data_IF_554855258521
#
_entry.id   IF_554855258521
#
_cell.length_a   1.000
_cell.length_b   1.000
_cell.length_c   1.000
_cell.angle_alpha   90.00
_cell.angle_beta   90.00
_cell.angle_gamma   90.00
#
_symmetry.space_group_name_H-M   'P 1'
#
loop_
_entity.id
_entity.type
_entity.pdbx_description
1 polymer ?
#
# COMPACT_ATOMS: atom_id res chain seq x y z
N UNK A 1 3.04 -9.24 -27.70
CA UNK A 1 2.75 -9.85 -25.82
C UNK A 1 2.91 -8.60 -25.57
N UNK A 2 1.48 -8.01 -25.35
CA UNK A 2 0.65 -7.37 -24.59
C UNK A 2 1.39 -7.42 -22.81
N UNK A 3 1.79 -6.15 -22.44
CA UNK A 3 2.61 -5.83 -20.93
C UNK A 3 1.44 -6.02 -19.65
N UNK A 4 1.27 -7.89 -19.42
CA UNK A 4 0.41 -8.05 -18.44
C UNK A 4 0.19 -6.90 -17.32
N UNK A 5 1.63 -5.94 -17.24
CA UNK A 5 1.06 -4.95 -16.31
C UNK A 5 0.15 -3.22 -16.64
N UNK A 6 0.55 -3.33 -18.24
CA UNK A 6 0.16 -2.67 -19.16
C UNK A 6 -1.54 -2.63 -18.80
N UNK A 7 -1.98 -3.58 -19.15
CA UNK A 7 -3.39 -4.36 -19.28
C UNK A 7 -4.09 -4.18 -17.70
N UNK A 8 -3.33 -4.51 -16.38
CA UNK A 8 -3.61 -4.31 -15.39
C UNK A 8 -3.96 -3.13 -14.60
N UNK A 9 -3.08 -2.04 -15.18
CA UNK A 9 -3.23 -0.84 -14.94
C UNK A 9 -4.13 0.16 -16.14
N UNK A 10 -5.13 -0.40 -17.12
CA UNK A 10 -5.94 0.04 -17.79
C UNK A 10 -6.89 -0.60 -17.25
N UNK A 11 -7.28 -1.63 -16.56
CA UNK A 11 -8.50 -2.54 -15.85
C UNK A 11 -8.51 -1.63 -14.88
N UNK A 12 -7.24 -1.42 -14.00
CA UNK A 12 -8.09 -0.46 -12.51
C UNK A 12 -8.10 1.18 -13.00
N UNK A 13 -8.32 1.71 -14.40
CA UNK A 13 -8.35 3.12 -14.89
C UNK A 13 -9.95 3.13 -14.18
N UNK A 14 -10.59 2.70 -15.30
CA UNK A 14 -12.11 2.59 -14.91
C UNK A 14 -13.02 3.34 -13.71
N UNK A 15 -14.01 3.70 -13.60
CA UNK A 15 -14.60 4.52 -12.33
C UNK A 15 -15.13 3.42 -11.39
N UNK A 16 -15.92 1.99 -11.85
CA UNK A 16 -16.09 0.81 -11.64
C UNK A 16 -15.88 -0.02 -11.47
N UNK A 17 -14.26 -0.07 -11.48
CA UNK A 17 -13.39 -1.51 -12.37
C UNK A 17 -13.21 -2.24 -10.82
N UNK A 18 -13.20 -4.02 -11.15
CA UNK A 18 -12.32 -4.43 -9.99
C UNK A 18 -11.14 -5.51 -11.00
N UNK A 19 -10.23 -5.95 -10.62
CA UNK A 19 -9.24 -6.76 -10.82
C UNK A 19 -9.01 -7.86 -9.55
N UNK A 20 -9.24 -9.39 -9.61
CA UNK A 20 -8.76 -10.28 -8.87
C UNK A 20 -7.70 -10.90 -9.58
N UNK A 21 -6.38 -11.07 -8.57
CA UNK A 21 -4.84 -11.54 -8.53
C UNK A 21 -4.80 -12.94 -7.94
N UNK A 22 -4.07 -13.12 -8.09
CA UNK A 22 -3.26 -14.77 -6.99
C UNK A 22 -1.52 -14.40 -6.94
N UNK A 23 -1.52 -14.44 -5.87
CA UNK A 23 0.07 -14.25 -5.92
C UNK A 23 0.57 -14.70 -4.15
N UNK A 24 1.82 -15.23 -3.97
CA UNK A 24 2.20 -15.51 -2.65
C UNK A 24 1.49 -16.29 -2.27
N UNK A 25 0.26 -16.78 -3.02
CA UNK A 25 -0.47 -18.10 -2.33
C UNK A 25 -1.88 -17.63 -1.72
N UNK A 26 -1.69 -16.23 -1.63
CA UNK A 26 -3.48 -15.35 -1.98
C UNK A 26 -4.03 -14.90 -2.44
N UNK A 27 -5.41 -14.77 -2.76
CA UNK A 27 -6.11 -14.10 -3.66
C UNK A 27 -6.45 -12.63 -3.42
N UNK A 28 -6.06 -11.57 -4.03
CA UNK A 28 -6.00 -10.47 -3.89
C UNK A 28 -7.10 -9.72 -4.83
N UNK A 29 -7.90 -8.87 -4.08
CA UNK A 29 -8.83 -7.59 -4.93
C UNK A 29 -8.83 -6.75 -4.86
N UNK A 30 -8.52 -6.02 -6.25
CA UNK A 30 -8.71 -4.70 -6.30
C UNK A 30 -9.91 -4.13 -6.82
N UNK A 31 -9.82 -3.00 -6.04
CA UNK A 31 -11.65 -2.43 -6.04
C UNK A 31 -11.75 -0.95 -6.47
N UNK A 32 -12.03 -0.71 -7.55
CA UNK A 32 -11.96 1.14 -7.68
C UNK A 32 -13.14 1.66 -7.15
N UNK A 33 -13.27 2.49 -5.66
CA UNK A 33 -13.94 2.82 -5.35
C UNK A 33 -13.95 4.62 -5.10
N UNK A 34 -15.10 5.02 -4.56
CA UNK A 34 -14.99 6.82 -4.04
C UNK A 34 -14.99 6.11 -2.65
N UNK A 35 -14.07 6.96 -1.74
CA UNK A 35 -13.41 7.28 0.01
C UNK A 35 -13.77 8.80 -0.56
N UNK A 36 -14.81 9.40 0.45
CA UNK A 36 -15.36 10.37 0.40
C UNK A 36 -15.08 11.18 -0.51
N UNK A 37 -14.31 12.10 -1.01
CA UNK A 37 -14.46 12.61 -2.10
C UNK A 37 -13.02 12.14 -3.21
N UNK A 38 -12.17 11.12 -3.08
CA UNK A 38 -11.34 10.66 -3.38
C UNK A 38 -11.57 9.81 -4.49
N UNK A 39 -11.07 8.88 -5.77
CA UNK A 39 -10.93 7.51 -5.72
C UNK A 39 -9.97 6.95 -5.18
N UNK A 40 -10.07 5.82 -5.18
CA UNK A 40 -9.25 5.04 -4.32
C UNK A 40 -9.14 3.83 -4.89
N UNK A 41 -7.90 2.34 -4.93
CA UNK A 41 -7.92 1.53 -5.34
C UNK A 41 -7.87 0.56 -3.87
N UNK A 42 -9.29 0.09 -3.66
CA UNK A 42 -9.01 -0.71 -2.08
C UNK A 42 -8.68 -2.11 -2.21
N UNK A 43 -7.76 -2.83 -1.39
CA UNK A 43 -7.43 -4.03 -1.30
C UNK A 43 -7.47 -5.13 -0.55
N UNK A 44 -8.25 -5.83 -1.03
CA UNK A 44 -8.98 -7.02 -0.20
C UNK A 44 -8.11 -8.02 -0.28
N UNK A 45 -7.45 -9.21 0.62
CA UNK A 45 -6.77 -10.45 0.52
C UNK A 45 -7.89 -11.31 1.20
N UNK A 46 -7.51 -12.04 0.68
CA UNK A 46 -8.54 -13.35 0.51
C UNK A 46 -10.18 -13.13 0.85
N UNK A 47 -10.14 -12.06 0.54
CA UNK A 47 -11.95 -11.05 0.49
C UNK A 47 -11.85 -10.55 1.76
N UNK A 48 -10.97 -10.16 2.35
CA UNK A 48 -11.10 -9.87 3.97
C UNK A 48 -10.37 -8.17 3.65
N UNK A 49 -10.33 -7.18 4.45
CA UNK A 49 -9.65 -6.42 5.10
C UNK A 49 -9.73 -6.64 6.81
N UNK A 50 -8.61 -6.89 7.26
CA UNK A 50 -8.29 -7.06 8.50
C UNK A 50 -7.50 -5.53 9.61
N UNK A 51 -8.00 -5.26 10.43
CA UNK A 51 -7.71 -4.14 10.80
C UNK A 51 -6.26 -3.94 11.76
N UNK A 52 -5.81 -5.18 11.84
CA UNK A 52 -4.26 -5.93 12.43
C UNK A 52 -3.24 -5.48 11.41
N UNK A 53 -3.85 -5.73 9.98
CA UNK A 53 -2.97 -5.55 8.93
C UNK A 53 -2.08 -3.99 9.21
N UNK A 54 -2.35 -2.93 9.32
CA UNK A 54 -2.22 -2.18 9.51
C UNK A 54 -0.95 -1.96 10.09
N UNK A 55 -0.36 -2.37 11.25
CA UNK A 55 0.66 -2.34 11.84
C UNK A 55 1.98 -2.74 11.39
N UNK A 56 2.95 -1.83 11.30
CA UNK A 56 3.77 -2.50 10.70
C UNK A 56 5.29 -1.98 11.77
N UNK A 57 6.48 -2.80 11.79
CA UNK A 57 7.13 -3.12 12.74
C UNK A 57 8.32 -2.94 12.00
N UNK A 58 9.73 -2.10 12.18
CA UNK A 58 10.96 -1.91 11.79
C UNK A 58 10.72 -1.71 10.10
N UNK A 59 9.89 -1.14 9.75
CA UNK A 59 9.34 -0.71 8.48
C UNK A 59 8.44 -1.82 7.79
N UNK A 60 8.58 -2.63 8.04
CA UNK A 60 7.80 -3.99 7.54
C UNK A 60 6.53 -4.23 7.97
N UNK A 61 5.39 -4.89 7.33
CA UNK A 61 4.81 -5.53 7.41
C UNK A 61 4.62 -6.46 8.53
N UNK A 62 3.81 -6.45 9.58
CA UNK A 62 3.97 -6.91 10.82
C UNK A 62 3.05 -8.66 10.33
N UNK A 63 2.46 -9.07 9.16
CA UNK A 63 0.97 -9.76 8.69
C UNK A 63 1.64 -10.28 7.29
N UNK A 64 2.28 -11.07 6.42
CA UNK A 64 1.81 -11.17 5.19
C UNK A 64 1.36 -10.83 3.93
N UNK A 65 -0.24 -10.89 4.72
CA UNK A 65 -1.01 -10.08 3.86
C UNK A 65 -0.93 -8.79 3.39
N UNK A 66 -0.51 -7.90 4.71
CA UNK A 66 -0.22 -6.27 4.45
C UNK A 66 0.63 -5.98 3.61
N UNK A 67 1.76 -7.30 2.77
CA UNK A 67 2.50 -6.90 1.60
C UNK A 67 1.66 -6.31 0.47
N UNK A 68 0.38 -6.48 0.08
CA UNK A 68 -0.31 -6.38 -0.91
C UNK A 68 -0.76 -4.53 -0.73
N UNK A 69 -0.75 -4.23 0.64
CA UNK A 69 -1.45 -3.17 1.19
C UNK A 69 -0.11 -2.10 0.68
N UNK A 70 -0.53 -0.81 0.70
CA UNK A 70 0.26 0.57 0.09
C UNK A 70 1.21 1.27 1.62
N UNK A 71 2.30 1.06 1.20
CA UNK A 71 3.21 1.59 2.59
C UNK A 71 3.63 2.82 2.91
N UNK A 72 2.56 3.33 4.61
CA UNK A 72 2.35 4.74 4.55
C UNK A 72 3.92 5.45 5.37
N UNK A 73 4.56 5.84 4.35
CA UNK A 73 5.99 6.84 5.06
C UNK A 73 5.39 7.87 5.73
N UNK A 74 6.05 8.08 6.74
CA UNK A 74 5.22 9.59 7.57
C UNK A 74 6.72 9.89 8.74
N UNK A 75 6.98 10.59 9.59
CA UNK A 75 7.66 10.74 10.67
C UNK A 75 6.65 10.54 11.71
N UNK A 76 7.35 9.48 12.72
CA UNK A 76 6.91 9.00 13.99
C UNK A 76 6.55 10.35 14.95
N UNK A 77 7.21 11.33 14.74
CA UNK A 77 7.35 12.56 15.40
C UNK A 77 7.53 13.87 14.28
N UNK A 78 6.62 14.72 14.65
CA UNK A 78 6.87 16.00 13.69
C UNK A 78 7.91 16.89 13.52
N UNK A 79 8.65 17.50 12.98
CA UNK A 79 9.69 18.22 12.63
C UNK A 79 9.65 19.63 13.54
N UNK A 80 8.43 20.29 13.81
CA UNK A 80 8.19 21.17 14.90
C UNK A 80 8.27 20.72 16.32
N UNK A 81 8.86 19.83 16.55
CA UNK A 81 9.03 18.80 17.90
C UNK A 81 10.62 18.70 17.85
N UNK A 82 11.24 18.30 16.68
CA UNK A 82 12.72 18.76 16.95
C UNK A 82 14.06 19.31 17.95
N UNK A 83 13.47 20.52 18.12
CA UNK A 83 14.37 20.99 18.92
C UNK A 83 13.79 20.70 20.30
N UNK A 84 12.97 20.64 20.53
CA UNK A 84 12.85 20.06 21.99
C UNK A 84 13.24 18.21 22.64
N UNK A 85 12.92 17.78 21.48
CA UNK A 85 13.78 16.29 21.07
C UNK A 85 15.32 16.43 21.08
N UNK A 86 15.79 16.92 20.44
CA UNK A 86 16.86 17.19 20.78
C UNK A 86 17.71 17.86 21.66
N UNK A 87 16.78 18.60 22.68
CA UNK A 87 17.63 19.07 24.29
C UNK A 87 17.21 18.16 25.38
N UNK A 88 16.03 17.05 24.71
CA UNK A 88 16.30 15.79 26.33
C UNK A 88 16.65 14.79 25.57
N UNK A 89 17.17 14.31 24.50
CA UNK A 89 17.75 12.97 23.61
C UNK A 89 18.86 13.38 22.95
N UNK A 90 19.39 14.37 22.88
CA UNK A 90 20.48 14.77 22.00
C UNK A 90 19.93 14.46 20.22
N UNK A 91 21.07 14.97 19.72
CA UNK A 91 21.27 15.13 18.36
C UNK A 91 20.67 13.73 17.51
N UNK A 92 21.40 12.58 17.83
CA UNK A 92 21.67 11.62 17.13
C UNK A 92 19.72 10.60 17.28
N UNK A 93 19.38 10.66 18.65
CA UNK A 93 18.23 10.20 18.98
C UNK A 93 17.44 10.97 18.15
N UNK A 94 16.69 12.49 17.94
CA UNK A 94 16.14 13.13 17.67
C UNK A 94 15.82 13.08 16.47
N UNK A 95 16.92 12.60 15.44
CA UNK A 95 17.34 12.55 14.19
C UNK A 95 16.30 11.02 13.81
N UNK A 96 16.91 10.18 14.65
CA UNK A 96 16.14 8.78 14.28
C UNK A 96 14.79 8.92 14.75
N UNK A 97 13.75 9.68 15.79
CA UNK A 97 12.84 10.06 16.07
C UNK A 97 11.91 10.02 15.28
N UNK A 98 12.43 11.66 14.67
CA UNK A 98 12.11 12.47 13.43
C UNK A 98 12.26 12.05 11.78
N UNK A 99 12.96 10.76 11.38
CA UNK A 99 13.37 10.03 10.22
C UNK A 99 12.19 9.88 9.59
N UNK A 100 11.95 9.79 8.45
CA UNK A 100 10.65 9.20 7.86
C UNK A 100 10.96 7.76 7.75
N UNK A 101 9.84 7.23 8.06
CA UNK A 101 9.77 5.55 8.50
C UNK A 101 8.06 5.30 7.76
N UNK A 102 8.23 4.01 7.13
CA UNK A 102 6.91 3.71 7.42
C UNK A 102 5.85 3.16 7.96
N UNK A 103 5.44 3.71 8.51
CA UNK A 103 4.72 4.33 9.86
C UNK A 103 3.09 2.63 10.04
N UNK A 104 2.84 2.70 8.92
CA UNK A 104 1.60 1.92 8.86
C UNK A 104 1.58 0.96 7.50
N UNK A 105 0.71 0.32 6.87
CA UNK A 105 0.34 0.13 5.55
C UNK A 105 -1.12 0.08 4.99
N UNK A 106 -1.49 0.57 4.34
CA UNK A 106 -2.73 0.94 4.49
C UNK A 106 -3.37 -0.07 2.83
N UNK A 107 -5.08 -0.30 3.09
CA UNK A 107 -5.83 -1.07 2.39
C UNK A 107 -6.01 -0.62 0.99
N UNK A 108 -5.12 1.17 0.75
CA UNK A 108 -5.67 1.83 -0.30
C UNK A 108 -4.63 2.13 -1.20
N UNK A 109 -4.73 1.84 -2.44
CA UNK A 109 -3.73 2.64 -3.57
C UNK A 109 -4.55 4.10 -4.03
N UNK A 110 -3.92 5.00 -4.07
CA UNK A 110 -4.17 6.71 -4.77
C UNK A 110 -4.25 6.19 -6.62
N UNK A 111 -3.44 5.46 -7.07
CA UNK A 111 -3.30 5.41 -8.42
C UNK A 111 -2.97 4.16 -9.22
N UNK A 112 -3.88 3.59 -10.32
CA UNK A 112 -3.67 2.33 -10.73
C UNK A 112 -2.02 1.89 -10.90
N UNK A 113 -1.56 3.22 -11.45
CA UNK A 113 0.20 3.30 -11.57
C UNK A 113 1.12 3.12 -10.53
N UNK A 114 0.84 3.37 -9.31
CA UNK A 114 1.81 3.19 -7.92
C UNK A 114 1.61 1.60 -7.21
N UNK A 115 0.02 1.20 -8.00
CA UNK A 115 0.07 -0.49 -7.47
C UNK A 115 0.40 -1.26 -8.17
N UNK A 116 0.63 -1.13 -9.29
CA UNK A 116 1.46 -1.83 -10.47
C UNK A 116 2.83 -1.58 -10.56
N UNK A 117 3.46 -0.70 -10.07
CA UNK A 117 4.63 -0.32 -9.71
C UNK A 117 5.17 -1.59 -8.18
N UNK A 118 4.26 -1.44 -7.59
CA UNK A 118 4.56 -2.08 -6.33
C UNK A 118 4.34 -3.61 -6.36
N UNK A 119 3.23 -4.02 -6.78
CA UNK A 119 3.31 -5.40 -7.84
C UNK A 119 4.26 -6.07 -8.19
N UNK A 120 4.57 -4.95 -9.06
CA UNK A 120 5.62 -5.46 -10.25
C UNK A 120 7.50 -6.00 -9.31
N UNK A 121 7.57 -4.84 -8.42
CA UNK A 121 8.60 -4.98 -7.78
C UNK A 121 8.64 -5.81 -6.87
N UNK A 122 7.42 -6.48 -5.68
CA UNK A 122 7.03 -7.58 -4.95
C UNK A 122 6.64 -8.58 -5.32
N UNK A 123 5.88 -9.19 -6.45
CA UNK A 123 5.02 -10.39 -6.72
C UNK A 123 5.25 -10.29 -9.13
N UNK A 124 6.38 -10.41 -9.20
CA UNK A 124 6.87 -10.13 -10.28
C UNK A 124 5.75 -12.06 -10.92
N UNK A 125 5.60 -12.58 -10.08
CA UNK A 125 4.86 -13.85 -10.40
C UNK A 125 3.50 -14.01 -10.89
N UNK A 126 2.90 -13.13 -10.43
CA UNK A 126 1.60 -12.76 -10.01
C UNK A 126 0.89 -12.86 -11.38
N UNK A 127 -0.43 -13.75 -11.34
CA UNK A 127 -1.34 -14.25 -12.31
C UNK A 127 -2.52 -13.25 -11.98
N UNK A 128 -3.38 -12.82 -13.15
CA UNK A 128 -4.07 -12.09 -13.09
C UNK A 128 -5.80 -13.52 -13.52
N UNK A 129 -6.38 -13.34 -11.98
CA UNK A 129 -7.87 -14.18 -12.56
C UNK A 129 -8.86 -13.72 -13.00
N UNK A 130 -9.59 -12.48 -12.62
CA UNK A 130 -10.13 -12.07 -13.19
C UNK A 130 -10.82 -10.46 -13.15
N UNK A 131 -10.20 -10.00 -14.48
CA UNK A 131 -10.86 -8.30 -14.52
C UNK A 131 -12.08 -8.06 -15.37
N UNK A 132 -13.12 -6.88 -14.47
CA UNK A 132 -14.01 -6.72 -14.91
C UNK A 132 -14.23 -4.90 -15.22
N UNK A 133 -14.10 -4.49 -16.42
CA UNK A 133 -14.57 -3.22 -16.81
C UNK A 133 -15.87 -3.15 -17.50
N UNK A 134 -16.26 -2.07 -16.71
CA UNK A 134 -17.41 -1.27 -16.60
C UNK A 134 -17.39 0.14 -16.94
#
# INVERSE_FOLDING_TARGET
MADKWKQLEQSLDGLFCYVKVKADGHEVTFVKRKEGQRLIIAVFVDGVMEGDWYKAKDEKPVYPQARFWCPKRGRPWPLKQYAGLKKIYGKREADQMTAMKTLAFLPAWGSPKSLVRHLKKNFPDLAVLEETHV
#
